data_IF_743621411095
#
_entry.id   IF_743621411095
#
_cell.length_a   1.000
_cell.length_b   1.000
_cell.length_c   1.000
_cell.angle_alpha   90.00
_cell.angle_beta   90.00
_cell.angle_gamma   90.00
#
_symmetry.space_group_name_H-M   'P 1'
#
loop_
_entity.id
_entity.type
_entity.pdbx_description
1 polymer ?
#
# COMPACT_ATOMS: atom_id res chain seq x y z
N UNK A 1 9.35 -10.17 6.11
CA UNK A 1 8.80 -10.05 7.65
C UNK A 1 7.23 -9.52 7.35
N UNK A 2 6.29 -10.35 7.70
CA UNK A 2 5.12 -9.88 8.16
C UNK A 2 4.71 -9.48 9.61
N UNK A 3 4.02 -8.17 9.65
CA UNK A 3 3.71 -7.64 10.59
C UNK A 3 2.36 -7.89 11.25
N UNK A 4 1.46 -8.02 12.49
CA UNK A 4 -0.12 -8.11 12.52
C UNK A 4 -0.17 -7.05 13.60
N UNK A 5 -1.25 -6.54 13.01
CA UNK A 5 -2.08 -5.42 14.42
C UNK A 5 -2.95 -6.29 15.34
N UNK A 6 -3.00 -6.04 16.36
CA UNK A 6 -4.06 -7.32 16.94
C UNK A 6 -5.50 -6.85 16.97
N UNK A 7 -6.00 -5.53 16.40
CA UNK A 7 -7.33 -5.18 16.33
C UNK A 7 -7.64 -5.63 14.72
N UNK A 8 -6.55 -6.15 13.91
CA UNK A 8 -6.76 -6.08 12.11
C UNK A 8 -8.06 -7.20 12.39
N UNK A 9 -8.48 -7.00 11.43
CA UNK A 9 -10.09 -8.04 10.73
C UNK A 9 -9.17 -8.95 9.59
N UNK A 10 -8.48 -8.02 8.64
CA UNK A 10 -8.43 -8.67 7.76
C UNK A 10 -6.59 -8.98 7.58
N UNK A 11 -6.49 -10.02 6.48
CA UNK A 11 -5.02 -10.80 6.59
C UNK A 11 -3.97 -9.79 6.60
N UNK A 12 -4.15 -8.76 6.06
CA UNK A 12 -2.78 -7.56 6.16
C UNK A 12 -4.02 -6.10 6.11
N UNK A 13 -3.57 -5.29 6.06
CA UNK A 13 -3.96 -4.15 5.16
C UNK A 13 -2.97 -2.73 4.47
N UNK A 14 -1.68 -3.57 4.05
CA UNK A 14 -0.97 -2.75 3.36
C UNK A 14 0.42 -4.56 2.93
N UNK A 15 0.82 -3.88 1.99
CA UNK A 15 2.33 -4.95 1.91
C UNK A 15 3.35 -3.76 1.53
N UNK A 16 4.62 -3.76 1.92
CA UNK A 16 5.51 -3.18 0.95
C UNK A 16 6.99 -4.25 0.70
N UNK A 17 6.81 -3.81 -0.38
CA UNK A 17 8.02 -4.95 -0.86
C UNK A 17 8.83 -3.65 -1.37
N UNK A 18 10.27 -4.35 -1.41
CA UNK A 18 11.43 -3.83 -2.55
C UNK A 18 11.37 -4.63 -3.78
N UNK A 19 11.83 -3.70 -4.69
CA UNK A 19 11.51 -4.17 -6.38
C UNK A 19 12.91 -3.81 -6.90
N UNK A 20 13.60 -4.74 -7.23
CA UNK A 20 15.16 -5.08 -7.45
C UNK A 20 15.33 -5.65 -8.92
N UNK A 21 14.39 -5.59 -9.72
CA UNK A 21 14.64 -5.83 -10.91
C UNK A 21 15.50 -4.97 -11.79
N UNK A 22 15.68 -3.74 -11.27
CA UNK A 22 17.48 -3.41 -11.68
C UNK A 22 18.07 -2.92 -10.57
N UNK A 23 19.28 -3.68 -10.28
CA UNK A 23 20.28 -2.88 -9.07
C UNK A 23 20.42 -1.75 -9.21
N UNK A 24 20.40 -0.79 -10.20
CA UNK A 24 20.48 0.92 -10.23
C UNK A 24 19.07 1.48 -9.70
N UNK A 25 18.35 1.28 -10.15
CA UNK A 25 16.71 1.52 -9.48
C UNK A 25 15.87 0.78 -8.91
N UNK A 26 16.52 0.69 -7.69
CA UNK A 26 15.41 -0.26 -6.15
C UNK A 26 14.33 1.02 -5.81
N UNK A 27 13.12 0.53 -5.61
CA UNK A 27 11.93 1.26 -4.70
C UNK A 27 11.12 -0.01 -4.61
N UNK A 28 10.23 0.58 -3.74
CA UNK A 28 9.39 -0.19 -2.74
C UNK A 28 8.13 0.40 -3.45
N UNK A 29 7.04 -0.66 -3.87
CA UNK A 29 6.09 -1.01 -3.77
C UNK A 29 5.24 -1.28 -2.57
N UNK A 30 4.21 -0.58 -3.03
CA UNK A 30 3.42 -0.45 -1.53
C UNK A 30 1.78 -0.24 -2.05
N UNK A 31 1.17 -1.76 -1.84
CA UNK A 31 0.32 -2.23 -1.83
C UNK A 31 -0.99 -1.97 -1.28
N UNK A 32 -1.89 -1.91 -1.02
CA UNK A 32 -3.09 -2.04 -0.57
C UNK A 32 -4.45 -2.40 -1.00
N UNK A 33 -5.33 -2.98 0.01
CA UNK A 33 -6.80 -3.69 -0.98
C UNK A 33 -7.25 -2.02 -1.65
N UNK A 34 -7.87 -2.33 -2.46
CA UNK A 34 -8.67 -0.76 -3.13
C UNK A 34 -10.05 -0.52 -2.39
N UNK A 35 -10.40 -1.46 -1.75
CA UNK A 35 -11.71 -0.95 -0.76
C UNK A 35 -10.92 -0.21 1.07
N UNK A 36 -10.00 0.00 0.84
CA UNK A 36 -9.52 0.16 2.32
C UNK A 36 -9.03 1.77 2.42
N UNK A 37 -8.54 2.27 0.93
CA UNK A 37 -7.52 3.43 0.86
C UNK A 37 -9.06 4.26 -0.07
N UNK A 38 -8.55 5.82 -0.35
CA UNK A 38 -9.16 6.74 -1.52
C UNK A 38 -7.80 7.23 -2.12
N UNK A 39 -7.72 6.96 -3.27
CA UNK A 39 -6.56 7.84 -4.35
C UNK A 39 -7.16 8.98 -4.70
N UNK A 40 -7.35 10.09 -4.23
CA UNK A 40 -8.00 11.26 -5.04
C UNK A 40 -7.01 11.92 -6.24
N UNK A 41 -6.05 12.02 -5.88
CA UNK A 41 -4.72 12.31 -6.72
C UNK A 41 -4.49 11.37 -7.46
N UNK A 42 -4.76 10.29 -7.59
CA UNK A 42 -4.77 9.15 -8.73
C UNK A 42 -3.29 8.46 -9.05
N UNK A 43 -2.64 8.60 -7.71
CA UNK A 43 -1.30 8.24 -7.72
C UNK A 43 -1.11 6.45 -7.81
N UNK A 44 -2.05 6.06 -7.42
CA UNK A 44 -1.71 4.60 -7.21
C UNK A 44 -2.28 4.01 -8.62
N UNK A 45 -1.64 2.97 -8.98
CA UNK A 45 -2.23 2.26 -10.03
C UNK A 45 -2.83 0.70 -9.17
N UNK A 46 -4.24 0.72 -10.18
CA UNK A 46 -5.00 0.02 -10.02
C UNK A 46 -4.92 -1.41 -10.72
N UNK A 47 -4.41 -2.42 -9.66
CA UNK A 47 -4.21 -4.03 -9.72
C UNK A 47 -5.49 -4.90 -9.51
N UNK A 48 -6.59 -4.99 -10.85
CA UNK A 48 -6.91 -6.08 -10.55
C UNK A 48 -6.90 -7.56 -10.08
N UNK A 49 -7.84 -7.99 -9.13
CA UNK A 49 -7.38 -9.37 -8.13
C UNK A 49 -5.97 -9.31 -7.61
N UNK A 50 -4.61 -8.04 -8.05
CA UNK A 50 -3.66 -8.53 -7.57
C UNK A 50 -3.34 -8.65 -6.31
N UNK A 51 -3.83 -8.28 -5.48
CA UNK A 51 -3.37 -8.59 -3.90
C UNK A 51 -4.70 -9.54 -3.26
N UNK A 52 -3.97 -10.75 -3.09
CA UNK A 52 -4.60 -12.14 -2.34
C UNK A 52 -5.51 -12.25 -2.87
N UNK A 53 -6.09 -11.78 -4.34
CA UNK A 53 -7.03 -12.22 -5.24
C UNK A 53 -8.23 -10.84 -5.07
N UNK A 54 -7.93 -10.01 -4.53
CA UNK A 54 -9.04 -8.72 -4.79
C UNK A 54 -8.00 -7.74 -5.41
N UNK A 55 -8.81 -6.69 -5.46
CA UNK A 55 -8.64 -5.68 -6.51
C UNK A 55 -7.22 -4.84 -5.15
N UNK A 56 -6.71 -4.11 -5.79
CA UNK A 56 -5.33 -3.21 -5.28
C UNK A 56 -5.15 -2.13 -5.86
N UNK A 57 -4.24 -1.20 -4.98
CA UNK A 57 -3.94 0.03 -5.40
C UNK A 57 -2.57 0.28 -4.92
N UNK A 58 -1.54 -0.04 -5.75
CA UNK A 58 0.42 -0.06 -5.74
C UNK A 58 0.61 1.02 -6.50
N UNK A 59 1.65 1.94 -5.32
CA UNK A 59 1.88 2.89 -5.50
C UNK A 59 3.95 3.01 -5.74
N UNK A 60 4.51 2.95 -6.46
CA UNK A 60 5.70 3.37 -6.64
C UNK A 60 6.41 3.99 -6.18
N UNK A 61 7.37 3.96 -5.01
CA UNK A 61 7.91 4.83 -4.47
C UNK A 61 9.49 4.56 -4.72
N UNK A 62 9.99 5.86 -6.00
CA UNK A 62 11.51 5.94 -5.99
C UNK A 62 12.36 6.41 -5.25
N UNK A 63 12.09 7.84 -5.00
CA UNK A 63 12.51 9.58 -4.88
C UNK A 63 11.83 9.24 -3.14
N UNK A 64 13.03 9.60 -2.21
CA UNK A 64 12.27 10.72 -1.36
C UNK A 64 12.02 11.99 -1.27
N UNK A 65 10.83 12.08 -1.76
CA UNK A 65 9.88 13.42 -1.79
C UNK A 65 8.92 13.71 -0.50
N UNK A 66 9.05 13.97 0.16
CA UNK A 66 8.65 14.49 1.63
C UNK A 66 7.03 14.70 1.12
N UNK A 67 6.67 15.29 -0.06
CA UNK A 67 5.04 14.98 -0.41
C UNK A 67 4.44 13.49 -0.54
N UNK A 68 5.60 12.70 -1.59
CA UNK A 68 5.17 11.77 -1.64
C UNK A 68 4.99 10.37 -0.57
N UNK A 69 5.89 10.78 0.41
CA UNK A 69 5.77 10.00 1.79
C UNK A 69 4.72 10.34 2.81
N UNK A 70 4.31 11.42 2.83
CA UNK A 70 3.22 12.17 3.21
C UNK A 70 1.45 11.32 2.41
N UNK A 71 1.76 11.18 1.47
CA UNK A 71 0.88 10.80 1.02
C UNK A 71 0.81 9.63 1.52
N UNK A 72 1.73 8.00 0.96
CA UNK A 72 1.67 7.08 1.13
C UNK A 72 1.11 6.81 3.00
N UNK A 73 1.57 7.52 4.06
CA UNK A 73 1.47 7.61 5.06
C UNK A 73 -0.18 7.69 5.22
N UNK A 74 -0.30 8.98 4.85
CA UNK A 74 -2.18 8.93 4.88
C UNK A 74 -2.75 7.67 4.55
N UNK A 75 -2.53 7.29 3.55
CA UNK A 75 -3.03 5.94 2.62
C UNK A 75 -2.98 4.62 3.84
N UNK A 76 -1.56 4.14 4.99
CA UNK A 76 -1.37 3.89 5.44
C UNK A 76 -2.12 3.73 6.78
N UNK A 77 -2.54 4.79 6.82
CA UNK A 77 -3.16 5.22 8.27
C UNK A 77 -4.84 5.33 7.95
N UNK A 78 -5.19 5.75 6.55
CA UNK A 78 -6.54 5.15 6.47
C UNK A 78 -6.86 3.46 6.27
N UNK A 79 -5.78 2.83 5.39
CA UNK A 79 -6.09 1.31 5.46
C UNK A 79 -6.02 0.85 7.11
N UNK A 80 -4.78 0.93 8.12
CA UNK A 80 -5.07 0.55 9.21
C UNK A 80 -6.34 1.52 9.83
N UNK A 81 -7.07 2.40 9.90
CA UNK A 81 -8.28 2.52 10.14
C UNK A 81 -9.76 2.01 9.90
N UNK A 82 -9.58 1.27 8.16
CA UNK A 82 -10.55 0.68 7.77
C UNK A 82 -10.31 -0.92 8.30
N UNK A 83 -9.15 -1.22 8.28
CA UNK A 83 -8.95 -3.00 8.58
C UNK A 83 -9.50 -3.15 10.27
N UNK A 84 -9.35 -1.93 10.81
CA UNK A 84 -9.78 -2.10 12.60
C UNK A 84 -11.27 -2.05 13.14
N UNK A 85 -12.04 -1.49 11.77
CA UNK A 85 -13.57 -1.40 11.92
C UNK A 85 -14.05 -2.48 11.20
N UNK A 86 -14.91 -3.33 12.33
CA UNK A 86 -16.18 -4.13 12.35
C UNK A 86 -16.42 -4.37 10.58
#
# INVERSE_FOLDING_TARGET
MRAVHAAQKKPLFVMIDVIDDDPSNRWLSVCFYGEMITDPDEKGDLIPEGLLGEDGYCFDYEESNDADIAYIQQRIDEAFSAACKE
#
